data_IF_621541685939
#
_entry.id   IF_621541685939
#
_cell.length_a   1.000
_cell.length_b   1.000
_cell.length_c   1.000
_cell.angle_alpha   90.00
_cell.angle_beta   90.00
_cell.angle_gamma   90.00
#
_symmetry.space_group_name_H-M   'P 1'
#
loop_
_entity.id
_entity.type
_entity.pdbx_description
1 polymer ?
#
# COMPACT_ATOMS: atom_id res chain seq x y z
N UNK A 1 -1.14 -40.68 -37.05
CA UNK A 1 -2.08 -39.86 -36.31
C UNK A 1 -2.06 -38.46 -37.39
N UNK A 2 -3.20 -37.68 -37.46
CA UNK A 2 -3.58 -36.85 -37.80
C UNK A 2 -2.73 -35.62 -37.13
N UNK A 3 -2.18 -34.65 -37.93
CA UNK A 3 -1.73 -33.25 -36.83
C UNK A 3 -2.77 -32.34 -36.82
N UNK A 4 -3.56 -32.37 -35.45
CA UNK A 4 -4.82 -31.73 -35.23
C UNK A 4 -4.59 -29.47 -34.90
N UNK A 5 -3.22 -29.59 -34.42
CA UNK A 5 -3.01 -28.83 -34.69
C UNK A 5 -1.84 -27.66 -35.16
N UNK A 6 -1.75 -26.77 -35.27
CA UNK A 6 -0.77 -26.33 -36.32
C UNK A 6 0.48 -25.86 -35.32
N UNK A 7 1.40 -25.57 -35.97
CA UNK A 7 2.68 -25.59 -35.24
C UNK A 7 2.77 -24.15 -34.05
N UNK A 8 2.38 -23.15 -34.51
CA UNK A 8 2.06 -22.18 -33.95
C UNK A 8 0.91 -22.09 -32.38
N UNK A 9 0.63 -22.78 -32.42
CA UNK A 9 0.04 -23.29 -31.39
C UNK A 9 0.58 -23.29 -30.35
N UNK A 10 1.96 -23.94 -30.22
CA UNK A 10 2.92 -24.03 -29.33
C UNK A 10 3.26 -22.69 -28.57
N UNK A 11 3.30 -21.47 -29.68
CA UNK A 11 3.91 -20.23 -29.16
C UNK A 11 2.56 -19.88 -28.66
N UNK A 12 1.38 -19.60 -28.87
CA UNK A 12 0.01 -19.16 -28.53
C UNK A 12 -0.38 -19.44 -27.52
N UNK A 13 -0.63 -20.89 -27.42
CA UNK A 13 -0.44 -21.40 -25.93
C UNK A 13 0.40 -21.11 -24.71
N UNK A 14 2.00 -21.11 -24.46
CA UNK A 14 2.76 -20.52 -23.84
C UNK A 14 2.64 -19.04 -23.83
N UNK A 15 2.67 -18.01 -24.56
CA UNK A 15 2.02 -16.83 -24.60
C UNK A 15 1.40 -16.31 -23.64
N UNK A 16 -0.15 -17.41 -23.83
CA UNK A 16 -1.55 -17.01 -23.25
C UNK A 16 -1.78 -17.41 -21.83
N UNK A 17 0.10 -18.47 -21.18
CA UNK A 17 -0.38 -18.29 -20.22
C UNK A 17 0.51 -17.91 -19.49
N UNK A 18 1.31 -17.63 -20.21
CA UNK A 18 2.44 -16.65 -19.01
C UNK A 18 1.97 -15.27 -19.22
N UNK A 19 1.30 -14.88 -19.98
CA UNK A 19 1.14 -13.49 -20.38
C UNK A 19 0.08 -13.33 -19.65
N UNK A 20 -1.20 -14.27 -18.96
CA UNK A 20 -2.17 -14.47 -17.80
C UNK A 20 -1.60 -14.53 -16.70
N UNK A 21 -0.49 -15.14 -16.57
CA UNK A 21 -0.34 -15.31 -15.17
C UNK A 21 0.38 -14.14 -14.70
N UNK A 22 1.12 -13.29 -15.68
CA UNK A 22 2.34 -11.76 -15.54
C UNK A 22 1.08 -10.77 -15.07
N UNK A 23 0.18 -10.63 -16.46
CA UNK A 23 -0.99 -9.89 -16.17
C UNK A 23 -1.65 -9.52 -14.63
N UNK A 24 -2.36 -11.20 -14.37
CA UNK A 24 -2.79 -11.39 -13.26
C UNK A 24 -1.70 -10.49 -11.65
N UNK A 25 -0.77 -11.25 -11.72
CA UNK A 25 0.14 -11.08 -10.64
C UNK A 25 0.54 -9.21 -10.85
N UNK A 26 0.72 -8.84 -12.19
CA UNK A 26 0.97 -7.34 -12.58
C UNK A 26 -0.15 -6.21 -11.65
N UNK A 27 -1.54 -7.40 -11.76
CA UNK A 27 -2.95 -6.62 -11.32
C UNK A 27 -2.59 -6.40 -10.15
N UNK A 28 -2.69 -7.78 -9.15
CA UNK A 28 -2.66 -7.80 -7.48
C UNK A 28 -1.65 -6.79 -7.30
N UNK A 29 -0.29 -6.85 -7.70
CA UNK A 29 0.63 -5.94 -7.14
C UNK A 29 0.24 -4.59 -7.12
N UNK A 30 -0.17 -3.91 -8.32
CA UNK A 30 -0.72 -2.87 -8.98
C UNK A 30 -2.02 -2.50 -7.90
N UNK A 31 -2.99 -3.18 -7.49
CA UNK A 31 -4.16 -3.19 -6.41
C UNK A 31 -3.43 -2.75 -5.38
N UNK A 32 -2.34 -3.26 -4.91
CA UNK A 32 -1.57 -3.79 -3.69
C UNK A 32 -0.95 -2.26 -3.12
N UNK A 33 0.03 -1.95 -4.20
CA UNK A 33 0.12 -1.15 -4.28
C UNK A 33 -0.12 0.70 -3.91
N UNK A 34 -1.57 0.96 -4.55
CA UNK A 34 -2.67 1.46 -4.45
C UNK A 34 -3.16 1.72 -2.97
N UNK A 35 -3.45 0.52 -2.63
CA UNK A 35 -4.33 0.65 -1.32
C UNK A 35 -3.20 0.90 -0.38
N UNK A 36 -1.93 0.59 -0.27
CA UNK A 36 -0.79 1.17 0.81
C UNK A 36 -0.38 2.07 0.25
N UNK A 37 -0.80 2.61 -0.57
CA UNK A 37 -0.19 4.31 -1.00
C UNK A 37 -0.83 5.65 0.02
N UNK A 38 -0.06 6.67 0.31
CA UNK A 38 -0.46 7.38 1.26
C UNK A 38 -1.76 8.70 0.74
N UNK A 39 -2.16 8.53 -0.79
CA UNK A 39 -3.56 8.91 -1.27
C UNK A 39 -4.51 7.84 -0.38
N UNK A 40 -4.42 6.21 -0.44
CA UNK A 40 -5.71 5.88 0.04
C UNK A 40 -5.25 6.09 1.82
N UNK A 41 -4.69 6.04 2.46
CA UNK A 41 -4.21 6.02 4.07
C UNK A 41 -4.63 7.21 4.26
N UNK A 42 -4.38 8.59 3.36
CA UNK A 42 -4.32 9.83 4.21
C UNK A 42 -3.29 10.42 5.26
N UNK A 43 -1.89 9.53 5.05
CA UNK A 43 -1.00 9.29 5.38
C UNK A 43 -0.51 10.92 5.95
N UNK A 44 -0.74 12.01 5.13
CA UNK A 44 -0.45 13.12 5.04
C UNK A 44 -1.33 14.27 5.44
N UNK A 45 -2.36 13.87 5.40
CA UNK A 45 -3.57 14.68 5.71
C UNK A 45 -3.69 15.23 6.52
N UNK A 46 -3.34 16.61 7.07
CA UNK A 46 -4.03 16.79 8.07
C UNK A 46 -5.39 16.65 8.13
N UNK A 47 -5.78 16.80 9.40
CA UNK A 47 -7.28 16.36 9.65
C UNK A 47 -7.43 17.79 10.71
N UNK A 48 -8.85 18.52 10.64
CA UNK A 48 -9.22 19.72 11.14
C UNK A 48 -9.73 19.52 12.44
N UNK A 49 -8.71 19.68 13.73
CA UNK A 49 -9.13 19.45 15.09
C UNK A 49 -10.14 20.71 15.71
N UNK A 50 -11.12 19.97 16.82
CA UNK A 50 -12.13 21.00 17.13
C UNK A 50 -11.15 22.10 17.95
N UNK A 51 -9.85 21.58 18.34
CA UNK A 51 -8.83 22.40 18.86
C UNK A 51 -7.65 22.51 18.02
N UNK A 52 -6.88 23.30 17.84
CA UNK A 52 -6.14 23.67 16.97
C UNK A 52 -4.38 22.63 17.95
N UNK A 53 -4.45 22.12 18.17
CA UNK A 53 -3.03 21.36 18.97
C UNK A 53 -2.14 20.82 18.27
N UNK A 54 -0.55 21.94 18.97
CA UNK A 54 0.33 21.23 18.29
C UNK A 54 1.41 20.45 18.57
N UNK A 55 1.50 19.20 18.17
CA UNK A 55 2.59 18.68 18.60
C UNK A 55 4.34 19.06 18.92
N UNK A 56 4.16 20.03 18.01
CA UNK A 56 5.50 20.74 17.32
C UNK A 56 5.81 21.69 18.82
N UNK A 57 4.81 22.50 19.30
CA UNK A 57 5.01 23.42 20.32
C UNK A 57 5.41 22.69 21.55
N UNK A 58 4.49 21.55 21.86
CA UNK A 58 4.60 21.33 23.14
C UNK A 58 5.99 20.14 23.47
N UNK A 59 6.15 19.64 22.30
CA UNK A 59 7.20 18.37 22.52
C UNK A 59 8.72 19.25 21.90
N UNK A 60 8.34 19.71 21.11
CA UNK A 60 9.79 20.51 20.20
C UNK A 60 10.27 22.03 21.22
N UNK A 61 9.24 23.05 21.17
CA UNK A 61 9.69 24.08 21.75
C UNK A 61 9.67 24.27 23.12
N UNK A 62 8.75 23.61 24.24
CA UNK A 62 8.47 23.24 25.22
C UNK A 62 9.13 22.31 26.21
N UNK A 63 9.56 21.22 25.20
CA UNK A 63 10.21 20.31 25.77
C UNK A 63 9.58 18.88 26.44
N UNK A 64 8.20 18.74 26.31
CA UNK A 64 7.35 17.99 27.27
C UNK A 64 7.31 16.45 26.51
N UNK A 65 7.75 15.70 27.69
CA UNK A 65 8.02 14.13 27.67
C UNK A 65 7.24 13.90 27.02
N UNK A 66 6.83 12.46 25.56
CA UNK A 66 5.64 12.17 24.98
C UNK A 66 4.47 11.44 26.33
N UNK A 67 5.12 10.99 27.16
CA UNK A 67 4.59 10.17 28.54
C UNK A 67 3.46 11.01 29.43
N UNK A 68 3.90 12.47 29.55
CA UNK A 68 3.19 13.16 30.27
C UNK A 68 1.76 13.25 29.70
N UNK A 69 1.43 13.49 28.32
CA UNK A 69 0.24 13.06 27.90
C UNK A 69 -0.39 11.57 26.82
N UNK A 70 0.81 11.24 27.05
CA UNK A 70 0.22 9.55 26.60
C UNK A 70 0.62 8.60 27.53
N UNK A 71 -0.01 8.71 28.76
CA UNK A 71 0.43 7.83 29.90
C UNK A 71 0.42 6.46 30.01
N UNK A 72 -0.11 5.98 28.92
CA UNK A 72 -0.11 4.30 28.71
C UNK A 72 0.77 3.88 27.61
N UNK A 73 1.59 4.48 27.03
CA UNK A 73 2.41 4.07 26.13
C UNK A 73 3.01 3.12 26.63
N UNK A 74 3.84 3.03 27.60
CA UNK A 74 4.68 2.11 27.97
C UNK A 74 3.90 0.71 28.97
N UNK A 75 2.75 0.93 29.04
CA UNK A 75 1.83 -0.41 29.80
C UNK A 75 1.23 -0.81 28.88
N UNK A 76 0.42 -0.08 27.72
CA UNK A 76 -0.74 -0.69 27.12
C UNK A 76 -0.48 -0.79 25.85
#
# INVERSE_FOLDING_TARGET
>A
MPQIFHRSTNFIARLTIFGTIFIAVGALWFIAAINRSSWVTGAYVEREQPVQFSHKHHSGDDGIDCRYCHTSVETA
#
